data_IF_056333290943
#
_entry.id   IF_056333290943
#
_cell.length_a   1.000
_cell.length_b   1.000
_cell.length_c   1.000
_cell.angle_alpha   90.00
_cell.angle_beta   90.00
_cell.angle_gamma   90.00
#
_symmetry.space_group_name_H-M   'P 1'
#
loop_
_entity.id
_entity.type
_entity.pdbx_description
1 polymer ?
#
# COMPACT_ATOMS: atom_id res chain seq x y z
N UNK A 1 2.81 1.52 7.52
CA UNK A 1 4.53 2.15 7.06
C UNK A 1 3.83 3.67 6.14
N UNK A 2 4.36 4.73 6.38
CA UNK A 2 4.12 6.31 5.89
C UNK A 2 4.70 6.30 4.21
N UNK A 3 3.56 6.73 4.09
CA UNK A 3 3.21 7.01 2.49
C UNK A 3 4.96 7.36 1.80
N UNK A 4 5.40 8.41 2.71
CA UNK A 4 6.46 8.95 1.92
C UNK A 4 7.91 7.89 1.76
N UNK A 5 7.60 7.32 2.42
CA UNK A 5 9.03 6.54 2.36
C UNK A 5 8.65 5.02 0.65
N UNK A 6 7.67 5.38 0.58
CA UNK A 6 7.29 4.59 -0.94
C UNK A 6 7.13 5.65 -2.16
N UNK A 7 6.51 6.53 -1.61
CA UNK A 7 6.33 7.42 -3.02
C UNK A 7 5.94 9.30 -2.38
N UNK A 8 6.68 9.98 -3.35
CA UNK A 8 6.61 11.23 -3.26
C UNK A 8 4.88 11.80 -3.52
N UNK A 9 4.97 13.38 -3.00
CA UNK A 9 3.72 14.01 -2.82
C UNK A 9 2.97 13.76 -3.93
N UNK A 10 1.47 13.28 -4.36
CA UNK A 10 0.57 12.78 -5.58
C UNK A 10 1.27 11.54 -6.16
N UNK A 11 1.84 11.07 -6.38
CA UNK A 11 2.56 10.17 -7.08
C UNK A 11 2.27 8.62 -6.63
N UNK A 12 2.72 7.82 -7.35
CA UNK A 12 2.59 6.06 -7.36
C UNK A 12 3.42 5.52 -8.32
N UNK A 13 4.62 6.09 -8.20
CA UNK A 13 5.82 5.79 -8.65
C UNK A 13 6.73 5.77 -7.31
N UNK A 14 7.04 4.23 -7.15
CA UNK A 14 7.99 3.58 -5.87
C UNK A 14 9.47 4.40 -6.02
N UNK A 15 9.40 4.69 -4.52
CA UNK A 15 11.12 5.67 -4.55
C UNK A 15 12.00 4.22 -4.19
N UNK A 16 12.99 4.37 -4.40
CA UNK A 16 14.30 3.18 -4.20
C UNK A 16 14.24 2.92 -2.78
N UNK A 17 13.89 3.70 -1.80
CA UNK A 17 14.08 3.75 -0.40
C UNK A 17 12.64 2.72 -0.38
N UNK A 18 11.71 2.70 -0.94
CA UNK A 18 10.45 1.92 -0.69
C UNK A 18 10.52 0.47 -1.29
N UNK A 19 11.71 0.42 -2.64
CA UNK A 19 11.66 -0.25 -2.86
C UNK A 19 12.63 -1.64 -1.89
N UNK A 20 13.87 -0.77 -0.99
CA UNK A 20 14.51 -1.65 -0.12
C UNK A 20 13.81 -2.15 0.73
N UNK A 21 12.56 -1.64 1.35
CA UNK A 21 11.46 -1.60 2.41
C UNK A 21 10.89 -2.87 1.56
N UNK A 22 10.20 -3.28 0.82
CA UNK A 22 9.33 -4.06 0.05
C UNK A 22 10.22 -5.34 -0.15
N UNK A 23 10.77 -5.60 -0.43
CA UNK A 23 12.26 -6.27 -0.71
C UNK A 23 12.04 -7.15 0.36
N UNK A 24 12.33 -6.55 1.73
CA UNK A 24 12.09 -6.76 2.77
C UNK A 24 10.68 -7.79 3.27
N UNK A 25 9.91 -7.13 2.53
CA UNK A 25 8.46 -7.91 2.93
C UNK A 25 8.41 -8.73 2.12
N UNK A 26 8.81 -8.91 0.51
CA UNK A 26 8.98 -9.69 0.06
C UNK A 26 9.44 -11.40 0.29
N UNK A 27 10.66 -10.71 0.84
CA UNK A 27 11.61 -12.17 1.52
C UNK A 27 10.90 -12.59 2.56
N UNK A 28 9.73 -11.82 3.47
CA UNK A 28 9.09 -12.59 4.06
C UNK A 28 8.25 -13.24 3.65
N UNK A 29 7.29 -12.76 2.88
CA UNK A 29 6.32 -13.25 2.14
C UNK A 29 6.39 -14.49 1.36
N UNK A 30 7.68 -14.53 0.53
CA UNK A 30 7.99 -16.24 -0.35
C UNK A 30 8.07 -17.03 0.91
N UNK A 31 8.77 -16.84 2.26
CA UNK A 31 9.78 -17.97 3.29
C UNK A 31 7.75 -18.34 4.02
N UNK A 32 6.94 -17.46 3.61
CA UNK A 32 6.00 -17.60 4.67
C UNK A 32 5.11 -18.71 3.68
N UNK A 33 5.29 -17.86 2.65
CA UNK A 33 4.44 -19.64 1.57
C UNK A 33 4.82 -21.15 1.46
N UNK A 34 6.09 -20.77 2.29
CA UNK A 34 6.55 -22.59 2.18
C UNK A 34 6.18 -22.99 3.33
N UNK A 35 5.72 -21.99 4.33
CA UNK A 35 5.85 -22.12 5.91
C UNK A 35 3.72 -22.85 6.06
N UNK A 36 3.02 -22.11 5.45
CA UNK A 36 1.58 -21.92 5.10
C UNK A 36 0.81 -23.54 4.39
N UNK A 37 0.33 -23.89 4.37
CA UNK A 37 -0.57 -25.26 3.85
C UNK A 37 -1.07 -24.54 2.48
N UNK A 38 -0.72 -24.79 1.49
CA UNK A 38 -1.38 -24.27 0.32
C UNK A 38 -2.70 -24.41 0.37
N UNK A 39 -3.40 -25.32 0.69
CA UNK A 39 -4.84 -25.41 0.62
C UNK A 39 -5.44 -24.34 1.43
N UNK A 40 -5.08 -23.78 2.68
CA UNK A 40 -5.38 -22.48 3.39
C UNK A 40 -5.12 -21.13 2.20
N UNK A 41 -6.62 -20.66 2.26
CA UNK A 41 -6.93 -19.57 1.52
C UNK A 41 -7.03 -18.27 2.02
N UNK A 42 -5.17 -18.15 1.99
CA UNK A 42 -4.98 -16.50 2.69
C UNK A 42 -4.59 -15.53 1.65
N UNK A 43 -4.39 -14.67 1.75
CA UNK A 43 -3.92 -13.63 1.06
C UNK A 43 -3.17 -12.55 2.11
N UNK A 44 -2.60 -11.82 1.23
CA UNK A 44 -1.94 -10.60 1.66
C UNK A 44 -2.37 -9.50 0.67
N UNK A 45 -3.46 -8.76 1.83
CA UNK A 45 -3.88 -7.50 1.27
C UNK A 45 -2.72 -5.62 1.48
N UNK A 46 -2.64 -5.34 0.41
CA UNK A 46 -2.26 -3.83 0.23
C UNK A 46 -3.12 -2.90 0.90
N UNK A 47 -3.08 -1.91 1.39
CA UNK A 47 -4.27 -1.03 1.78
C UNK A 47 -3.29 0.20 1.27
N UNK A 48 -3.87 1.34 0.49
CA UNK A 48 -3.39 2.42 0.42
C UNK A 48 -4.35 3.27 1.25
N UNK A 49 -4.00 4.61 1.87
CA UNK A 49 -4.92 5.47 2.87
C UNK A 49 -4.17 6.78 2.15
N UNK A 50 -4.91 7.88 2.35
CA UNK A 50 -4.50 9.63 1.94
C UNK A 50 -4.68 9.99 3.38
N UNK A 51 -4.52 11.31 3.18
CA UNK A 51 -5.39 12.49 4.23
C UNK A 51 -6.20 12.88 3.42
N UNK A 52 -7.20 13.75 4.41
CA UNK A 52 -8.12 14.50 3.65
C UNK A 52 -8.01 15.62 3.11
N UNK A 53 -6.88 15.93 2.64
CA UNK A 53 -6.70 16.89 1.59
C UNK A 53 -6.95 16.45 -0.38
N UNK A 54 -7.84 17.35 -0.43
CA UNK A 54 -7.76 17.12 -1.44
C UNK A 54 -7.05 17.77 -2.79
N UNK A 55 -6.46 16.24 -4.22
CA UNK A 55 -5.39 16.40 -4.47
C UNK A 55 -5.72 17.84 -5.20
N UNK A 56 -4.77 18.37 -6.28
CA UNK A 56 -4.90 19.45 -7.04
C UNK A 56 -5.31 19.41 -8.55
N UNK A 57 -5.97 19.96 -8.81
CA UNK A 57 -6.95 19.76 -10.23
C UNK A 57 -5.86 20.14 -11.42
N UNK A 58 -5.86 19.00 -11.97
CA UNK A 58 -5.17 18.68 -13.13
C UNK A 58 -3.90 17.87 -13.00
N UNK A 59 -3.83 16.93 -11.76
CA UNK A 59 -3.06 16.23 -11.53
C UNK A 59 -3.25 14.46 -12.42
N UNK A 60 -2.67 13.65 -11.62
CA UNK A 60 -2.03 12.18 -12.36
C UNK A 60 -3.66 12.01 -12.15
N UNK A 61 -4.18 11.87 -10.70
CA UNK A 61 -4.94 11.65 -10.09
C UNK A 61 -6.21 12.43 -9.97
N UNK A 62 -7.48 12.21 -10.39
CA UNK A 62 -8.69 12.28 -10.25
C UNK A 62 -9.24 12.58 -8.22
N UNK A 63 -9.04 11.94 -7.83
CA UNK A 63 -9.23 11.58 -6.38
C UNK A 63 -8.69 11.07 -5.51
N UNK A 64 -8.45 10.87 -4.42
CA UNK A 64 -7.79 10.31 -3.12
C UNK A 64 -7.88 8.80 -3.07
N UNK A 65 -9.32 8.81 -3.75
CA UNK A 65 -9.59 7.15 -3.78
C UNK A 65 -8.28 6.46 -5.11
N UNK A 66 -8.44 7.19 -6.20
CA UNK A 66 -7.41 7.15 -7.10
C UNK A 66 -6.17 6.60 -7.04
N UNK A 67 -5.41 7.72 -6.59
CA UNK A 67 -4.42 7.82 -5.54
C UNK A 67 -3.76 6.59 -4.62
N UNK A 68 -4.89 6.37 -3.65
CA UNK A 68 -4.28 5.00 -2.79
C UNK A 68 -4.73 4.00 -3.77
N UNK A 69 -5.47 3.70 -4.41
CA UNK A 69 -5.75 2.67 -5.48
C UNK A 69 -4.40 2.33 -6.28
N UNK A 70 -3.77 2.98 -7.18
CA UNK A 70 -3.03 3.48 -7.72
C UNK A 70 -1.28 3.01 -6.92
N UNK A 71 -1.45 3.24 -5.98
CA UNK A 71 -0.50 2.90 -4.90
C UNK A 71 -0.37 2.22 -4.11
N UNK A 72 -1.30 1.09 -3.87
CA UNK A 72 -1.59 -0.52 -3.28
C UNK A 72 -1.50 -1.13 -4.71
N UNK A 73 -2.03 -0.61 -6.33
CA UNK A 73 -1.21 -1.49 -7.12
C UNK A 73 0.32 -1.25 -7.36
N UNK A 74 1.00 -0.20 -7.56
CA UNK A 74 2.42 -0.34 -7.68
C UNK A 74 3.28 -1.22 -6.54
N UNK A 75 2.52 -1.54 -5.45
CA UNK A 75 3.49 -1.71 -4.45
C UNK A 75 2.77 -3.08 -4.63
N UNK A 76 1.47 -3.99 -4.82
CA UNK A 76 1.45 -5.35 -5.43
C UNK A 76 2.27 -5.71 -6.83
N UNK A 77 2.40 -4.65 -7.71
CA UNK A 77 3.22 -5.21 -8.81
C UNK A 77 4.73 -5.69 -8.43
N UNK A 78 4.96 -4.45 -7.45
CA UNK A 78 6.62 -4.95 -7.07
C UNK A 78 6.84 -6.17 -6.64
N UNK A 79 6.01 -6.18 -5.57
CA UNK A 79 5.78 -8.25 -5.09
C UNK A 79 6.09 -9.02 -5.40
N UNK A 80 5.23 -8.75 -6.60
CA UNK A 80 4.65 -10.06 -8.08
C UNK A 80 6.40 -9.74 -8.71
N UNK A 81 6.73 -8.72 -8.99
CA UNK A 81 8.28 -8.63 -9.83
C UNK A 81 9.20 -9.65 -8.66
N UNK A 82 8.81 -9.50 -7.43
CA UNK A 82 9.86 -9.82 -6.04
C UNK A 82 9.44 -11.65 -6.09
N UNK A 83 8.95 -12.23 -6.74
CA UNK A 83 8.06 -13.42 -6.87
C UNK A 83 7.52 -14.23 -5.88
N UNK A 84 6.70 -13.04 -5.06
CA UNK A 84 5.80 -13.43 -4.53
C UNK A 84 4.14 -13.74 -5.21
N UNK A 85 3.72 -14.88 -5.32
CA UNK A 85 2.63 -15.19 -5.97
C UNK A 85 1.27 -14.47 -5.88
N UNK A 86 0.89 -13.86 -7.35
CA UNK A 86 0.10 -12.91 -7.52
C UNK A 86 -1.75 -13.36 -7.13
N UNK A 87 -1.69 -14.47 -6.99
CA UNK A 87 -3.00 -14.96 -6.23
C UNK A 87 -2.88 -14.85 -4.67
N UNK A 88 -1.96 -14.41 -3.92
CA UNK A 88 -1.80 -14.42 -2.82
C UNK A 88 -1.66 -12.82 -2.20
N UNK A 89 -1.71 -12.20 -3.22
CA UNK A 89 -2.20 -9.95 -2.98
C UNK A 89 -3.60 -10.23 -3.47
N UNK A 90 -3.74 -8.72 -3.04
CA UNK A 90 -4.93 -8.38 -2.71
C UNK A 90 -4.22 -6.63 -2.67
N UNK A 91 -5.11 -5.37 -4.23
CA UNK A 91 -4.49 -4.15 -3.60
C UNK A 91 -5.95 -3.59 -3.14
N UNK A 92 -5.95 -2.73 -2.36
CA UNK A 92 -7.35 -2.00 -1.58
C UNK A 92 -6.86 -0.90 -1.32
N UNK A 93 -7.63 0.15 -2.25
CA UNK A 93 -7.51 1.61 -2.32
C UNK A 93 -8.86 1.97 -0.94
N UNK A 94 -8.48 3.01 -0.11
CA UNK A 94 -9.41 3.14 1.00
C UNK A 94 -9.38 4.72 0.87
N UNK A 95 -8.74 5.44 0.02
CA UNK A 95 -9.27 6.81 0.04
C UNK A 95 -8.53 7.90 1.27
N UNK A 96 -9.24 8.36 1.86
CA UNK A 96 -9.37 9.53 3.01
C UNK A 96 -9.82 9.09 4.30
N UNK A 97 -10.84 8.04 3.63
CA UNK A 97 -12.19 7.44 4.11
C UNK A 97 -11.87 6.99 5.86
N UNK A 98 -10.74 6.55 6.37
CA UNK A 98 -10.39 5.20 7.17
C UNK A 98 -9.02 6.28 8.00
N UNK A 99 -9.49 7.41 8.49
CA UNK A 99 -8.27 7.92 9.12
C UNK A 99 -7.83 7.15 10.57
N UNK A 100 -7.12 7.37 10.86
CA UNK A 100 -6.08 6.39 12.18
C UNK A 100 -5.82 8.05 12.99
N UNK A 101 -5.84 9.06 12.65
CA UNK A 101 -5.75 10.35 13.45
C UNK A 101 -7.04 11.76 13.06
N UNK A 102 -7.80 11.91 13.70
CA UNK A 102 -8.87 12.85 13.23
C UNK A 102 -8.25 14.58 13.35
N UNK A 103 -7.08 14.75 14.06
CA UNK A 103 -6.42 15.81 14.07
C UNK A 103 -6.33 16.46 12.38
N UNK A 104 -6.17 17.53 12.85
CA UNK A 104 -6.02 18.47 11.48
C UNK A 104 -4.99 19.52 11.36
N UNK A 105 -3.87 18.47 11.70
CA UNK A 105 -2.18 19.14 11.55
C UNK A 105 -1.76 18.14 10.74
N UNK A 106 -0.44 18.81 10.70
CA UNK A 106 0.49 17.95 9.75
C UNK A 106 0.99 16.29 9.78
N UNK A 107 1.08 16.55 11.28
CA UNK A 107 1.37 15.46 11.83
C UNK A 107 0.37 14.37 12.08
N UNK A 108 -0.94 14.63 12.26
CA UNK A 108 -2.13 14.19 11.72
C UNK A 108 -2.40 13.20 10.93
N UNK A 109 -2.19 14.27 9.45
CA UNK A 109 -2.39 14.19 8.29
C UNK A 109 -0.89 12.66 7.76
N UNK A 110 -0.04 13.22 8.14
CA UNK A 110 1.15 12.36 7.85
C UNK A 110 1.12 10.93 8.15
N UNK A 111 0.12 10.76 9.70
CA UNK A 111 -0.47 9.55 9.90
C UNK A 111 -0.92 8.89 9.42
N UNK A 112 -1.91 9.53 8.62
CA UNK A 112 -3.55 9.19 8.07
C UNK A 112 -2.81 8.25 6.43
N UNK A 113 -1.73 9.24 6.03
CA UNK A 113 -1.05 8.62 4.67
C UNK A 113 0.13 7.57 4.96
N UNK A 114 -0.81 6.17 4.98
CA UNK A 114 0.39 5.16 4.78
C UNK A 114 -0.14 4.22 3.71
N UNK A 115 0.55 3.32 3.93
CA UNK A 115 0.41 1.52 3.66
C UNK A 115 0.37 0.56 4.30
N UNK A 116 -0.69 -0.07 4.56
CA UNK A 116 -1.16 -1.15 5.61
C UNK A 116 -0.96 -2.49 4.67
N UNK A 117 -0.45 -3.42 5.47
CA UNK A 117 -0.33 -4.89 4.80
C UNK A 117 -0.67 -5.56 5.74
N UNK A 118 -2.01 -6.64 5.29
CA UNK A 118 -2.58 -7.05 6.08
C UNK A 118 -3.22 -8.38 5.67
N UNK A 119 -2.84 -9.53 6.68
CA UNK A 119 -3.11 -10.92 6.59
C UNK A 119 -4.19 -11.30 6.38
N UNK A 120 -4.86 -12.21 5.46
CA UNK A 120 -6.30 -12.47 6.07
C UNK A 120 -6.49 -13.52 5.01
N UNK A 121 -7.73 -14.04 5.31
CA UNK A 121 -8.46 -15.01 4.50
C UNK A 121 -9.04 -14.33 2.95
N UNK A 122 -8.92 -15.27 2.06
CA UNK A 122 -9.84 -14.96 0.99
C UNK A 122 -11.16 -15.06 1.09
#
# INVERSE_FOLDING_TARGET
LQSEVFFDTARADLKPEGRVELDKVAGALVELEKQIPPDLAWVLRVDGHTDVRQLSIGGAFKSNWDLSAARAIAVVQYLIARDVSPQRLVAAGFGEFQPIDLGKTEEAYQRNRRIEFKLTER
#
